data_IF_942875339162
#
_entry.id   IF_942875339162
#
_cell.length_a   1.000
_cell.length_b   1.000
_cell.length_c   1.000
_cell.angle_alpha   90.00
_cell.angle_beta   90.00
_cell.angle_gamma   90.00
#
_symmetry.space_group_name_H-M   'P 1'
#
loop_
_entity.id
_entity.type
_entity.pdbx_description
1 polymer ?
#
# COMPACT_ATOMS: atom_id res chain seq x y z
N UNK A 1 -13.51 -14.10 6.82
CA UNK A 1 -12.83 -13.11 5.70
C UNK A 1 -11.43 -14.53 4.84
N UNK A 2 -11.31 -14.23 3.79
CA UNK A 2 -10.22 -14.35 3.39
C UNK A 2 -8.52 -14.47 3.89
N UNK A 3 -7.98 -15.48 4.10
CA UNK A 3 -6.92 -15.64 4.55
C UNK A 3 -5.61 -14.62 3.53
N UNK A 4 -4.74 -13.68 3.43
CA UNK A 4 -3.90 -13.09 2.58
C UNK A 4 -3.08 -14.67 2.77
N UNK A 5 -2.67 -14.78 1.80
CA UNK A 5 -0.87 -15.51 1.24
C UNK A 5 0.44 -14.75 1.25
N UNK A 6 1.34 -15.11 1.17
CA UNK A 6 2.68 -14.50 0.94
C UNK A 6 2.44 -14.16 -0.24
N UNK A 7 1.90 -14.44 -1.81
CA UNK A 7 2.01 -13.64 -2.63
C UNK A 7 0.82 -12.39 -3.03
N UNK A 8 -0.14 -12.52 -1.97
CA UNK A 8 -1.26 -11.50 -1.63
C UNK A 8 -0.33 -10.31 -1.45
N UNK A 9 0.67 -10.46 -0.46
CA UNK A 9 1.57 -9.02 0.46
C UNK A 9 2.52 -8.53 -0.68
N UNK A 10 2.76 -9.31 -1.50
CA UNK A 10 3.59 -8.77 -3.23
C UNK A 10 2.98 -8.16 -3.94
N UNK A 11 1.50 -8.46 -4.15
CA UNK A 11 1.03 -7.68 -5.10
C UNK A 11 1.02 -6.23 -4.27
N UNK A 12 0.18 -6.76 -3.41
CA UNK A 12 -0.03 -4.80 -2.49
C UNK A 12 0.85 -4.86 -2.18
N UNK A 13 2.24 -4.60 -2.18
CA UNK A 13 2.89 -4.28 -1.98
C UNK A 13 3.31 -3.47 -3.46
N UNK A 14 3.39 -3.96 -3.97
CA UNK A 14 3.42 -3.31 -5.70
C UNK A 14 2.53 -2.43 -6.15
N UNK A 15 0.88 -2.75 -5.69
CA UNK A 15 0.38 -1.15 -5.41
C UNK A 15 0.35 -0.08 -4.78
N UNK A 16 1.41 -0.38 -3.72
CA UNK A 16 1.84 1.04 -3.06
C UNK A 16 2.77 1.21 -3.23
N UNK A 17 3.75 0.74 -4.11
CA UNK A 17 5.00 1.05 -4.75
C UNK A 17 4.31 2.18 -5.99
N UNK A 18 3.37 1.39 -6.79
CA UNK A 18 2.68 1.91 -8.16
C UNK A 18 1.99 3.12 -7.63
N UNK A 19 1.51 3.68 -6.31
CA UNK A 19 0.36 4.27 -6.29
C UNK A 19 0.03 5.69 -7.39
N UNK A 20 1.32 6.03 -7.39
CA UNK A 20 1.50 7.95 -8.21
C UNK A 20 1.14 7.26 -9.54
N UNK A 21 1.83 6.11 -10.25
CA UNK A 21 0.98 5.70 -11.68
C UNK A 21 0.40 4.87 -11.64
N UNK A 22 -1.09 4.40 -10.86
CA UNK A 22 -2.19 3.88 -9.99
C UNK A 22 -3.14 5.04 -10.60
N UNK A 23 -2.52 6.47 -9.62
CA UNK A 23 -3.32 7.64 -9.65
C UNK A 23 -3.50 8.14 -11.24
N UNK A 24 -2.63 8.49 -11.96
CA UNK A 24 -2.14 8.61 -13.22
C UNK A 24 -3.10 7.84 -14.07
N UNK A 25 -2.64 6.70 -14.27
CA UNK A 25 -3.76 5.90 -15.13
C UNK A 25 -5.35 5.97 -14.63
N UNK A 26 -5.51 6.19 -13.22
CA UNK A 26 -6.89 6.83 -13.19
C UNK A 26 -7.79 7.93 -13.43
N UNK A 27 -6.71 8.63 -13.75
CA UNK A 27 -6.78 10.31 -14.20
C UNK A 27 -7.15 9.97 -16.12
N UNK A 28 -5.52 9.65 -16.59
CA UNK A 28 -5.79 9.46 -18.03
C UNK A 28 -6.35 8.84 -18.86
N UNK A 29 -6.91 7.31 -18.30
CA UNK A 29 -7.88 6.70 -19.11
C UNK A 29 -8.98 5.84 -18.71
N UNK A 30 -9.55 6.77 -17.81
CA UNK A 30 -10.71 6.44 -17.36
C UNK A 30 -11.89 6.24 -18.95
N UNK A 31 -11.23 6.70 -20.13
CA UNK A 31 -12.28 6.03 -21.37
C UNK A 31 -11.67 4.56 -22.29
N UNK A 32 -10.43 4.47 -21.86
CA UNK A 32 -10.24 2.76 -22.68
C UNK A 32 -9.82 1.78 -21.74
N UNK A 33 -9.94 2.06 -20.38
CA UNK A 33 -9.77 1.00 -19.29
C UNK A 33 -11.57 -0.13 -19.94
N UNK A 34 -10.63 -1.34 -19.17
CA UNK A 34 -12.04 -1.65 -18.61
C UNK A 34 -12.46 -1.73 -17.63
N UNK A 35 -14.23 -1.53 -17.81
CA UNK A 35 -14.72 -1.30 -16.69
C UNK A 35 -14.13 -2.16 -15.21
N UNK A 36 -13.90 -3.63 -15.46
CA UNK A 36 -13.23 -4.18 -14.35
C UNK A 36 -11.57 -3.88 -14.01
N UNK A 37 -11.05 -3.45 -14.67
CA UNK A 37 -9.91 -2.60 -14.59
C UNK A 37 -9.83 -1.53 -14.14
N UNK A 38 -11.21 -0.61 -14.41
CA UNK A 38 -11.17 0.72 -13.69
C UNK A 38 -11.47 0.30 -12.34
N UNK A 39 -12.45 -0.32 -12.01
CA UNK A 39 -13.44 -0.16 -10.43
C UNK A 39 -12.18 -1.29 -9.97
N UNK A 40 -10.95 -2.17 -10.19
CA UNK A 40 -10.02 -2.55 -9.35
C UNK A 40 -8.86 -1.18 -9.32
N UNK A 41 -8.23 -0.39 -10.06
CA UNK A 41 -7.72 0.40 -10.01
C UNK A 41 -7.99 1.55 -8.96
N UNK A 42 -9.47 2.21 -9.06
CA UNK A 42 -10.38 2.78 -8.00
C UNK A 42 -10.37 2.17 -7.07
N UNK A 43 -10.77 0.96 -6.32
CA UNK A 43 -10.83 0.19 -5.06
C UNK A 43 -9.80 0.17 -4.76
N UNK A 44 -8.22 -0.25 -5.01
CA UNK A 44 -6.82 -0.04 -4.44
C UNK A 44 -6.52 1.30 -4.32
N UNK A 45 -6.83 2.58 -5.06
CA UNK A 45 -6.33 4.34 -4.44
C UNK A 45 -6.93 4.33 -3.35
N UNK A 46 -8.62 3.86 -3.37
CA UNK A 46 -9.52 4.42 -2.55
C UNK A 46 -8.65 3.60 -1.31
N UNK A 47 -8.47 2.53 -1.43
CA UNK A 47 -8.16 1.94 0.03
C UNK A 47 -6.91 1.67 0.46
N UNK A 48 -5.40 2.26 -0.49
CA UNK A 48 -4.44 3.20 -0.28
C UNK A 48 -4.36 4.40 0.50
N UNK A 49 -5.40 5.47 -0.15
CA UNK A 49 -5.82 6.28 0.48
C UNK A 49 -6.33 6.94 1.42
N UNK A 50 -7.28 5.75 2.15
CA UNK A 50 -8.03 5.76 3.13
C UNK A 50 -6.87 4.91 4.25
N UNK A 51 -6.26 3.76 4.15
CA UNK A 51 -4.88 3.72 4.96
C UNK A 51 -4.62 4.69 5.45
N UNK A 52 -3.53 5.43 4.56
CA UNK A 52 -2.40 6.98 4.66
C UNK A 52 -3.26 7.54 5.60
N UNK A 53 -4.64 8.25 5.32
CA UNK A 53 -5.11 9.06 5.75
C UNK A 53 -5.52 8.55 7.25
N UNK A 54 -5.81 7.58 7.52
CA UNK A 54 -6.29 6.97 8.98
C UNK A 54 -4.96 6.91 9.55
N UNK A 55 -3.70 6.68 8.99
CA UNK A 55 -2.39 6.18 9.65
C UNK A 55 -2.24 7.18 10.67
N UNK A 56 -1.89 6.62 12.02
CA UNK A 56 -0.34 7.60 12.45
C UNK A 56 0.65 8.33 11.97
N UNK A 57 1.24 9.36 12.76
CA UNK A 57 2.22 10.08 11.75
C UNK A 57 3.27 9.28 11.44
N UNK A 58 3.71 8.59 12.83
CA UNK A 58 5.14 7.49 12.72
C UNK A 58 4.39 5.88 11.24
N UNK A 59 3.41 5.36 11.27
CA UNK A 59 3.07 4.95 10.08
C UNK A 59 2.73 5.84 8.72
N UNK A 60 2.43 6.66 8.79
CA UNK A 60 2.87 7.58 7.53
C UNK A 60 4.05 7.89 6.91
N UNK A 61 4.80 8.44 8.00
CA UNK A 61 6.32 7.98 7.82
C UNK A 61 7.07 6.85 7.37
N UNK A 62 6.31 5.93 7.98
CA UNK A 62 6.62 4.07 7.40
C UNK A 62 6.45 3.85 6.18
N UNK A 63 4.78 4.07 5.71
CA UNK A 63 4.45 4.39 4.43
C UNK A 63 5.25 5.07 3.53
N UNK A 64 5.78 6.33 3.65
CA UNK A 64 7.14 6.51 2.82
C UNK A 64 7.88 6.44 2.49
N UNK A 65 8.71 6.14 3.49
CA UNK A 65 10.13 5.61 3.61
C UNK A 65 10.09 3.87 2.81
N UNK A 66 9.17 2.81 3.58
CA UNK A 66 9.04 1.65 2.48
C UNK A 66 8.72 1.24 1.19
N UNK A 67 7.64 2.07 0.69
CA UNK A 67 7.04 2.29 -0.79
C UNK A 67 7.11 3.48 -1.56
N UNK A 68 7.47 4.53 -1.06
CA UNK A 68 7.58 5.97 -2.20
C UNK A 68 9.28 6.19 -2.09
N UNK A 69 10.19 6.35 -1.16
CA UNK A 69 11.02 6.14 -1.41
C UNK A 69 11.73 5.16 -0.92
N UNK A 70 11.60 4.03 -0.67
CA UNK A 70 12.17 2.59 -0.64
C UNK A 70 13.74 2.60 -0.21
N UNK A 71 13.62 3.39 1.16
CA UNK A 71 14.58 2.99 1.98
C UNK A 71 14.95 1.61 2.47
N UNK A 72 15.93 1.43 2.54
CA UNK A 72 16.62 0.09 3.27
C UNK A 72 15.67 0.21 4.69
N UNK A 73 16.05 -1.09 5.01
CA UNK A 73 15.22 -1.45 6.57
C UNK A 73 15.64 -1.32 7.36
N UNK A 74 17.12 -1.35 7.63
CA UNK A 74 18.35 -0.83 8.57
C UNK A 74 18.12 0.85 8.63
N UNK A 75 18.26 1.55 7.47
CA UNK A 75 18.01 3.10 7.66
C UNK A 75 16.63 3.34 8.43
N UNK A 76 15.46 2.56 7.95
CA UNK A 76 14.17 3.27 8.22
C UNK A 76 14.21 2.35 9.80
N UNK A 77 14.95 1.41 10.36
CA UNK A 77 14.92 1.47 11.61
C UNK A 77 15.66 2.17 12.73
N UNK A 78 16.87 2.58 12.07
CA UNK A 78 17.88 3.86 12.70
C UNK A 78 16.62 4.96 13.03
N UNK A 79 16.18 5.27 11.61
CA UNK A 79 15.33 6.81 11.93
C UNK A 79 14.38 6.87 12.57
N UNK A 80 13.51 5.79 12.66
CA UNK A 80 12.34 5.48 13.75
C UNK A 80 12.40 4.66 14.75
N UNK A 81 13.50 4.18 15.19
CA UNK A 81 14.23 3.52 16.69
C UNK A 81 13.82 2.81 17.54
N UNK A 82 13.34 2.07 15.83
CA UNK A 82 12.43 0.20 16.19
C UNK A 82 13.64 -0.72 15.59
N UNK A 83 12.87 -1.62 15.78
CA UNK A 83 13.92 -3.17 15.09
C UNK A 83 13.26 -3.22 13.05
N UNK A 84 13.88 -4.18 12.39
CA UNK A 84 13.16 -4.44 11.60
C UNK A 84 12.22 -5.43 12.01
N UNK A 85 12.78 -6.29 12.34
CA UNK A 85 11.20 -6.88 12.74
C UNK A 85 9.64 -6.32 13.01
N UNK A 86 9.75 -4.92 13.78
CA UNK A 86 9.00 -4.48 14.42
C UNK A 86 8.66 -3.69 12.95
N UNK A 87 8.81 -3.36 12.13
CA UNK A 87 9.08 -3.09 10.33
C UNK A 87 8.50 -3.87 9.37
N UNK A 88 8.42 -5.17 9.45
CA UNK A 88 7.94 -5.91 8.96
C UNK A 88 7.00 -6.31 9.53
N UNK A 89 6.54 -6.85 10.76
CA UNK A 89 5.14 -6.94 11.09
C UNK A 89 4.18 -5.54 11.18
N UNK A 90 4.82 -4.62 11.19
CA UNK A 90 3.73 -3.23 10.67
C UNK A 90 3.41 -3.36 9.18
N UNK A 91 4.56 -3.45 8.28
CA UNK A 91 4.11 -3.43 6.83
C UNK A 91 2.95 -4.85 6.57
N UNK A 92 2.97 -5.59 7.33
CA UNK A 92 2.09 -6.41 7.23
C UNK A 92 0.86 -6.32 7.76
N UNK A 93 0.87 -5.75 8.84
CA UNK A 93 -0.44 -4.76 8.89
C UNK A 93 -1.15 -3.94 8.13
N UNK A 94 -0.35 -2.95 7.84
CA UNK A 94 -0.85 -2.23 6.89
C UNK A 94 -1.18 -2.59 5.31
N UNK A 95 -0.29 -3.68 4.31
CA UNK A 95 -1.03 -3.95 3.58
C UNK A 95 -2.45 -5.12 4.03
N UNK A 96 -2.59 -5.77 5.16
CA UNK A 96 -3.68 -5.90 5.26
C UNK A 96 -4.91 -5.26 5.53
N UNK A 97 -4.63 -3.88 5.80
CA UNK A 97 -5.68 -3.14 6.44
C UNK A 97 -6.12 -2.17 4.93
N UNK A 98 -4.97 -2.49 3.88
CA UNK A 98 -5.42 -1.88 2.22
C UNK A 98 -6.25 -2.96 2.06
N UNK A 99 -5.75 -4.42 1.87
CA UNK A 99 -6.59 -5.04 1.47
C UNK A 99 -8.27 -5.36 2.00
N UNK A 100 -8.67 -4.94 3.23
CA UNK A 100 -9.72 -4.55 3.66
C UNK A 100 -10.22 -3.81 3.46
N UNK A 101 -9.74 -2.78 3.00
CA UNK A 101 -10.22 -1.66 2.50
C UNK A 101 -10.66 -1.44 0.88
N UNK A 102 -9.87 -2.37 0.25
CA UNK A 102 -9.98 -2.39 -1.43
C UNK A 102 -10.91 -3.33 -1.35
N UNK A 103 -11.19 -3.77 -2.78
CA UNK A 103 -11.72 -5.06 -3.27
C UNK A 103 -10.89 -6.46 -3.59
N UNK A 104 -9.94 -6.10 -3.01
CA UNK A 104 -9.05 -7.26 -2.83
C UNK A 104 -9.23 -8.69 -2.16
N UNK A 105 -9.84 -8.17 -1.73
CA UNK A 105 -10.94 -9.14 -0.35
C UNK A 105 -12.28 -9.70 -0.50
#
# INVERSE_FOLDING_TARGET
>A
MRALKSFDYKILSGYMENYQTLVDEYKAQASQMTEQRYNRVNSIIKGITQVYNNATLQEQQLINMLWWNKQPYDIIADVLGVTEYTIKHAREVLLRRVAKRSIYL
#
